data_IF_692789071436
#
_entry.id   IF_692789071436
#
_cell.length_a   1.000
_cell.length_b   1.000
_cell.length_c   1.000
_cell.angle_alpha   90.00
_cell.angle_beta   90.00
_cell.angle_gamma   90.00
#
_symmetry.space_group_name_H-M   'P 1'
#
loop_
_entity.id
_entity.type
_entity.pdbx_description
1 polymer ?
#
# COMPACT_ATOMS: atom_id res chain seq x y z
N UNK A 1 5.11 -18.94 2.47
CA UNK A 1 5.88 -17.67 2.22
C UNK A 1 5.37 -17.49 0.77
N UNK A 2 6.06 -19.04 -0.11
CA UNK A 2 6.52 -18.86 -1.23
C UNK A 2 4.83 -18.64 -1.90
N UNK A 3 3.99 -19.24 -1.71
CA UNK A 3 2.98 -18.33 -2.18
C UNK A 3 2.12 -17.25 -2.02
N UNK A 4 2.77 -16.25 -0.96
CA UNK A 4 2.38 -14.86 -1.06
C UNK A 4 3.60 -14.45 -2.00
N UNK A 5 4.71 -14.80 -2.39
CA UNK A 5 5.51 -14.16 -3.12
C UNK A 5 5.32 -14.09 -4.71
N UNK A 6 4.64 -15.46 -4.89
CA UNK A 6 3.74 -15.55 -6.55
C UNK A 6 2.34 -14.79 -6.14
N UNK A 7 2.04 -14.69 -4.88
CA UNK A 7 0.77 -14.13 -5.58
C UNK A 7 1.38 -12.47 -5.31
N UNK A 8 1.62 -11.84 -4.69
CA UNK A 8 2.23 -10.52 -4.75
C UNK A 8 2.90 -9.78 -6.40
N UNK A 9 3.41 -10.86 -7.31
CA UNK A 9 3.44 -10.41 -8.15
C UNK A 9 2.43 -10.86 -9.07
N UNK A 10 1.64 -11.66 -8.72
CA UNK A 10 0.38 -12.13 -9.27
C UNK A 10 -0.62 -10.95 -9.57
N UNK A 11 -0.82 -10.34 -7.98
CA UNK A 11 -1.70 -9.02 -8.12
C UNK A 11 -0.86 -8.03 -9.09
N UNK A 12 0.54 -7.57 -9.29
CA UNK A 12 1.45 -6.74 -9.28
C UNK A 12 1.11 -6.98 -11.34
N UNK A 13 0.98 -8.22 -11.90
CA UNK A 13 0.50 -8.55 -13.14
C UNK A 13 -0.91 -7.74 -13.23
N UNK A 14 -1.40 -8.73 -12.37
CA UNK A 14 -3.05 -8.32 -12.67
C UNK A 14 -3.38 -7.25 -13.07
N UNK A 15 -2.73 -6.23 -11.69
CA UNK A 15 -2.84 -4.69 -12.07
C UNK A 15 -2.69 -4.38 -13.39
N UNK A 16 -1.28 -4.05 -13.92
CA UNK A 16 -1.20 -3.83 -15.30
C UNK A 16 -2.21 -4.60 -16.25
N UNK A 17 -2.66 -5.82 -16.38
CA UNK A 17 -3.43 -6.52 -17.66
C UNK A 17 -4.73 -6.10 -17.57
N UNK A 18 -5.26 -5.89 -16.39
CA UNK A 18 -6.56 -5.47 -15.76
C UNK A 18 -6.90 -3.66 -16.12
N UNK A 19 -5.54 -2.74 -15.92
CA UNK A 19 -5.61 -1.95 -15.79
C UNK A 19 -6.03 -0.81 -17.24
N UNK A 20 -5.23 -1.91 -18.37
CA UNK A 20 -6.62 -0.95 -19.69
C UNK A 20 -7.95 -1.25 -19.88
N UNK A 21 -7.95 -2.57 -19.04
CA UNK A 21 -9.79 -2.91 -18.90
C UNK A 21 -10.94 -2.32 -18.16
N UNK A 22 -10.33 -1.44 -16.90
CA UNK A 22 -10.48 -1.24 -16.41
C UNK A 22 -11.02 0.93 -16.33
N UNK A 23 -10.82 1.31 -17.68
CA UNK A 23 -10.84 2.37 -18.22
C UNK A 23 -9.06 3.41 -18.09
N UNK A 24 -8.99 3.44 -19.38
CA UNK A 24 -8.08 4.39 -20.18
C UNK A 24 -8.71 4.28 -21.60
N UNK A 25 -9.16 4.73 -22.22
CA UNK A 25 -9.75 4.68 -23.40
C UNK A 25 -9.00 5.07 -24.55
N UNK A 26 -8.55 3.72 -24.76
CA UNK A 26 -7.75 4.12 -25.87
C UNK A 26 -8.48 3.23 -27.26
N UNK A 27 -9.72 3.49 -27.17
CA UNK A 27 -10.84 2.21 -28.17
C UNK A 27 -11.57 3.47 -28.71
N UNK A 28 -11.68 5.04 -28.05
CA UNK A 28 -12.36 6.00 -28.87
C UNK A 28 -11.51 7.25 -29.83
N UNK A 29 -10.61 6.95 -30.38
CA UNK A 29 -9.80 7.68 -31.09
C UNK A 29 -9.29 6.86 -32.17
N UNK A 30 -9.49 5.60 -31.67
CA UNK A 30 -9.11 4.56 -33.04
C UNK A 30 -10.53 4.01 -34.00
N UNK A 31 -11.39 4.23 -33.50
CA UNK A 31 -12.77 3.93 -34.10
C UNK A 31 -13.57 5.53 -35.29
N UNK A 32 -12.39 6.16 -35.43
CA UNK A 32 -12.84 6.98 -36.56
C UNK A 32 -12.02 7.18 -37.93
N UNK A 33 -11.23 5.88 -37.93
CA UNK A 33 -10.42 6.17 -39.69
C UNK A 33 -10.31 5.34 -39.73
N UNK A 34 -10.77 3.54 -39.88
CA UNK A 34 -11.17 2.80 -40.81
C UNK A 34 -11.73 1.14 -40.28
N UNK A 35 -12.70 1.29 -40.91
CA UNK A 35 -13.13 -0.23 -40.49
C UNK A 35 -12.52 -1.73 -40.94
N UNK A 36 -11.81 -1.83 -40.46
CA UNK A 36 -11.05 -3.61 -40.90
C UNK A 36 -10.26 -4.21 -39.49
N UNK A 37 -10.44 -5.11 -38.95
CA UNK A 37 -9.60 -6.29 -38.48
C UNK A 37 -8.75 -5.92 -37.44
N UNK A 38 -9.26 -5.94 -36.09
CA UNK A 38 -8.00 -6.03 -34.98
C UNK A 38 -8.57 -7.42 -34.09
N UNK A 39 -7.91 -8.87 -34.38
CA UNK A 39 -6.94 -9.80 -33.71
C UNK A 39 -6.38 -8.91 -32.70
N UNK A 40 -7.69 -9.43 -31.52
CA UNK A 40 -7.45 -9.20 -30.65
C UNK A 40 -5.77 -9.83 -29.90
N UNK A 41 -5.10 -8.73 -29.97
CA UNK A 41 -3.47 -9.05 -29.72
C UNK A 41 -3.25 -8.40 -27.59
N UNK A 42 -3.06 -8.84 -27.07
CA UNK A 42 -2.61 -8.25 -25.67
C UNK A 42 -1.25 -7.69 -26.64
N UNK A 43 -1.65 -6.35 -26.44
CA UNK A 43 -0.68 -5.43 -26.88
C UNK A 43 0.85 -5.45 -26.59
N UNK A 44 1.98 -5.97 -27.80
CA UNK A 44 3.28 -6.31 -27.00
C UNK A 44 3.65 -5.35 -25.75
N UNK A 45 3.42 -4.25 -25.36
CA UNK A 45 3.89 -3.02 -24.70
C UNK A 45 3.54 -3.75 -23.12
N UNK A 46 2.44 -4.43 -22.84
CA UNK A 46 1.82 -5.10 -21.56
C UNK A 46 2.76 -6.43 -21.22
N UNK A 47 2.95 -7.14 -22.38
CA UNK A 47 4.11 -7.96 -21.45
C UNK A 47 5.31 -7.61 -21.36
N UNK A 48 6.18 -6.33 -22.29
CA UNK A 48 7.18 -5.96 -22.19
C UNK A 48 7.26 -4.87 -20.45
N UNK A 49 6.15 -4.52 -20.04
CA UNK A 49 6.05 -3.98 -18.94
C UNK A 49 5.88 -4.95 -17.51
N UNK A 50 5.42 -5.87 -17.62
CA UNK A 50 4.93 -6.79 -17.05
C UNK A 50 6.34 -7.91 -17.03
N UNK A 51 7.21 -7.73 -17.44
CA UNK A 51 8.66 -8.54 -17.45
C UNK A 51 9.72 -7.59 -16.90
N UNK A 52 9.09 -6.14 -17.11
CA UNK A 52 10.18 -5.63 -16.42
C UNK A 52 9.70 -5.11 -14.86
N UNK A 53 8.78 -5.12 -14.48
CA UNK A 53 8.40 -5.03 -13.32
C UNK A 53 8.72 -6.38 -12.56
N UNK A 54 8.29 -7.27 -13.14
CA UNK A 54 9.07 -8.54 -12.36
C UNK A 54 10.44 -8.70 -12.43
N UNK A 55 11.31 -8.33 -13.38
CA UNK A 55 12.84 -8.07 -12.72
C UNK A 55 12.85 -7.00 -11.88
N UNK A 56 12.01 -5.86 -11.40
CA UNK A 56 12.25 -5.21 -10.37
C UNK A 56 11.45 -5.70 -8.73
N UNK A 57 10.76 -6.65 -8.85
CA UNK A 57 10.26 -7.22 -7.96
C UNK A 57 11.49 -8.64 -7.69
N UNK A 58 12.06 -9.14 -8.22
CA UNK A 58 12.81 -10.45 -8.14
C UNK A 58 14.42 -9.65 -7.82
N UNK A 59 14.67 -8.65 -8.41
CA UNK A 59 16.10 -7.73 -7.85
C UNK A 59 15.92 -7.01 -6.50
N UNK A 60 14.84 -6.57 -5.98
CA UNK A 60 14.14 -6.39 -4.47
C UNK A 60 14.26 -7.64 -3.80
N UNK A 61 13.80 -8.52 -4.34
CA UNK A 61 13.50 -9.81 -3.07
C UNK A 61 15.05 -10.43 -3.38
N UNK A 62 15.53 -10.55 -4.12
CA UNK A 62 17.54 -11.03 -3.87
C UNK A 62 17.89 -10.03 -3.13
N UNK A 63 17.94 -8.36 -3.10
CA UNK A 63 18.37 -7.54 -2.51
C UNK A 63 18.22 -7.85 -0.59
N UNK A 64 17.13 -7.84 -0.38
CA UNK A 64 16.28 -8.04 0.38
C UNK A 64 17.19 -9.78 1.39
N UNK A 65 16.65 -10.87 0.68
CA UNK A 65 17.74 -11.89 1.05
C UNK A 65 19.20 -12.01 1.38
N UNK A 66 19.84 -11.40 0.44
CA UNK A 66 21.72 -10.88 1.02
C UNK A 66 21.48 -10.45 2.43
N UNK A 67 20.31 -9.05 2.35
CA UNK A 67 20.78 -7.84 3.47
C UNK A 67 20.38 -9.73 4.61
N UNK A 68 19.06 -9.88 4.66
CA UNK A 68 18.99 -10.30 5.70
C UNK A 68 19.71 -11.59 6.49
N UNK A 69 20.43 -11.96 5.29
CA UNK A 69 21.50 -13.14 5.32
C UNK A 69 22.79 -12.44 6.35
N UNK A 70 23.21 -11.71 5.89
CA UNK A 70 24.49 -10.69 6.03
C UNK A 70 23.91 -10.18 7.50
N UNK A 71 22.70 -9.88 7.77
CA UNK A 71 22.17 -9.54 9.25
C UNK A 71 22.22 -10.98 10.32
N UNK A 72 22.64 -11.94 9.96
CA UNK A 72 22.65 -13.12 10.77
C UNK A 72 21.35 -14.17 10.94
N UNK A 73 20.60 -13.58 9.77
CA UNK A 73 19.19 -14.84 9.36
C UNK A 73 20.39 -16.19 9.34
N UNK A 74 19.48 -17.41 8.50
CA UNK A 74 19.87 -18.67 8.73
C UNK A 74 19.13 -17.73 6.74
N UNK A 75 19.77 -18.91 5.53
CA UNK A 75 18.98 -18.39 4.29
C UNK A 75 17.08 -19.10 4.25
N UNK A 76 16.97 -19.71 5.18
CA UNK A 76 15.65 -20.32 4.92
C UNK A 76 15.01 -19.32 5.46
N UNK A 77 15.46 -18.83 6.53
CA UNK A 77 14.66 -17.63 7.25
C UNK A 77 14.51 -16.24 6.51
N UNK A 78 15.58 -15.92 6.08
CA UNK A 78 15.68 -14.66 5.25
C UNK A 78 14.99 -15.09 3.81
N UNK A 79 14.70 -16.30 3.14
CA UNK A 79 13.75 -16.41 1.77
C UNK A 79 12.34 -16.33 2.33
N UNK A 80 12.21 -16.79 3.35
CA UNK A 80 10.79 -16.66 3.90
C UNK A 80 10.12 -15.57 3.97
N UNK A 81 11.06 -14.69 4.89
CA UNK A 81 10.71 -13.12 5.49
C UNK A 81 11.13 -12.33 4.21
N UNK A 82 11.39 -12.34 3.12
CA UNK A 82 11.53 -11.68 1.96
C UNK A 82 10.05 -11.95 1.69
N UNK A 83 9.90 -13.18 1.45
CA UNK A 83 8.46 -13.47 0.81
C UNK A 83 7.23 -13.20 1.18
N UNK A 84 7.57 -13.13 2.80
CA UNK A 84 6.56 -11.98 3.43
C UNK A 84 6.38 -10.52 3.13
N UNK A 85 7.74 -9.88 3.38
CA UNK A 85 7.79 -8.83 3.18
C UNK A 85 7.18 -8.00 1.48
N UNK A 86 8.33 -8.53 0.38
CA UNK A 86 7.73 -7.70 -0.65
C UNK A 86 6.45 -8.51 -1.53
N UNK A 87 5.85 -9.34 -0.52
CA UNK A 87 4.39 -9.47 -0.83
C UNK A 87 3.47 -8.67 -0.71
N UNK A 88 3.98 -8.09 1.06
CA UNK A 88 2.87 -7.50 2.01
C UNK A 88 2.03 -8.65 2.49
N UNK A 89 2.92 -9.54 2.96
CA UNK A 89 2.00 -10.75 3.44
C UNK A 89 1.92 -11.23 4.74
N UNK A 90 3.15 -10.69 5.45
CA UNK A 90 3.51 -11.00 6.98
C UNK A 90 3.68 -12.11 7.62
N UNK A 91 3.97 -13.49 6.81
CA UNK A 91 3.97 -14.59 7.31
C UNK A 91 5.80 -14.59 7.67
N UNK A 92 6.31 -15.13 9.32
CA UNK A 92 6.94 -15.59 9.49
C UNK A 92 7.07 -17.13 9.43
N UNK A 93 8.37 -17.47 9.70
CA UNK A 93 9.17 -18.71 10.30
C UNK A 93 9.35 -19.03 11.81
N UNK A 94 9.33 -18.02 12.77
CA UNK A 94 8.47 -17.83 14.26
C UNK A 94 7.37 -17.10 14.61
N UNK A 95 6.92 -17.59 15.79
CA UNK A 95 5.63 -17.56 15.94
C UNK A 95 5.40 -16.20 16.98
N UNK A 96 6.67 -15.37 17.66
CA UNK A 96 6.74 -14.10 17.74
C UNK A 96 7.07 -13.35 16.25
N UNK A 97 7.02 -13.57 15.25
CA UNK A 97 7.20 -12.96 14.08
C UNK A 97 8.73 -12.11 14.18
N UNK A 98 8.96 -11.17 13.47
CA UNK A 98 9.94 -10.17 13.17
C UNK A 98 10.56 -10.23 14.71
N UNK A 99 9.83 -10.30 15.71
CA UNK A 99 10.37 -10.03 17.42
C UNK A 99 11.12 -10.79 17.80
N UNK A 100 11.65 -12.36 17.27
CA UNK A 100 12.48 -13.44 17.37
C UNK A 100 13.64 -12.68 16.90
N UNK A 101 13.75 -11.66 16.23
CA UNK A 101 15.45 -11.35 15.37
C UNK A 101 16.04 -9.92 15.79
N UNK A 102 17.07 -9.79 15.91
CA UNK A 102 17.70 -8.58 16.68
C UNK A 102 17.14 -7.01 15.50
N UNK A 103 18.04 -6.25 16.06
CA UNK A 103 17.54 -4.83 15.36
C UNK A 103 17.53 -4.72 14.04
N UNK A 104 18.96 -5.27 13.51
CA UNK A 104 19.32 -4.99 12.22
C UNK A 104 18.36 -5.72 10.62
N UNK A 105 17.87 -6.55 11.44
CA UNK A 105 17.01 -7.23 10.55
C UNK A 105 15.53 -6.60 10.47
N UNK A 106 14.62 -5.95 11.65
CA UNK A 106 14.25 -5.00 12.09
C UNK A 106 14.12 -3.91 11.33
N UNK A 107 15.01 -3.39 10.68
CA UNK A 107 15.81 -2.32 10.55
C UNK A 107 15.07 -2.44 8.52
N UNK A 108 16.58 -3.55 8.01
CA UNK A 108 15.69 -4.04 6.37
C UNK A 108 15.01 -4.15 6.26
N UNK A 109 13.88 -5.08 7.23
CA UNK A 109 12.49 -5.71 6.90
C UNK A 109 11.39 -3.92 6.71
N UNK A 110 11.58 -3.17 7.67
CA UNK A 110 11.45 -1.70 8.14
C UNK A 110 11.29 -1.05 6.33
N UNK A 111 12.95 -0.62 5.69
CA UNK A 111 12.78 -0.35 4.71
C UNK A 111 12.06 -1.14 3.53
N UNK A 112 12.34 -2.67 3.89
CA UNK A 112 11.40 -3.75 2.34
C UNK A 112 10.57 -3.85 2.58
N UNK A 113 9.78 -3.18 3.80
CA UNK A 113 7.91 -2.83 3.78
C UNK A 113 7.66 -1.65 3.04
N UNK A 114 8.56 -0.91 3.27
CA UNK A 114 8.12 0.83 2.80
C UNK A 114 8.52 0.87 1.13
N UNK A 115 9.34 -0.04 0.69
CA UNK A 115 9.70 0.02 -0.60
C UNK A 115 8.08 -0.80 -1.37
N UNK A 116 8.10 -2.32 -0.92
CA UNK A 116 6.96 -2.78 -1.44
C UNK A 116 5.48 -2.59 -1.09
N UNK A 117 5.66 -1.14 -0.35
CA UNK A 117 4.27 -0.41 -0.24
C UNK A 117 4.43 1.07 -1.61
N UNK A 118 5.49 0.83 -2.26
CA UNK A 118 5.72 2.38 -3.12
C UNK A 118 5.16 1.34 -4.45
N UNK A 119 4.40 2.27 -5.23
CA UNK A 119 4.44 1.75 -6.57
C UNK A 119 5.48 1.08 -7.47
N UNK A 120 5.62 -0.17 -8.13
CA UNK A 120 6.84 -0.34 -8.84
C UNK A 120 7.16 -0.09 -10.01
N UNK A 121 5.90 1.01 -10.43
CA UNK A 121 6.29 2.02 -11.66
C UNK A 121 7.24 3.00 -11.27
N UNK A 122 7.59 3.38 -10.26
CA UNK A 122 7.75 4.33 -9.87
C UNK A 122 9.49 3.46 -9.53
N UNK A 123 9.65 2.48 -8.69
CA UNK A 123 10.99 2.16 -8.53
C UNK A 123 11.49 1.81 -10.20
N UNK A 124 10.87 1.09 -11.19
CA UNK A 124 11.63 1.10 -12.50
C UNK A 124 11.72 2.40 -13.01
N UNK A 125 11.56 3.29 -12.79
CA UNK A 125 11.64 5.22 -13.26
C UNK A 125 12.73 5.15 -12.57
N UNK A 126 13.13 5.21 -11.08
CA UNK A 126 14.35 5.05 -10.29
C UNK A 126 15.38 5.20 -11.49
N UNK A 127 15.40 3.04 -11.27
CA UNK A 127 16.63 2.03 -11.66
C UNK A 127 16.94 2.52 -12.99
N UNK A 128 15.84 3.43 -13.97
CA UNK A 128 16.41 4.01 -15.29
C UNK A 128 16.44 5.67 -15.03
N UNK A 129 17.37 6.70 -14.03
CA UNK A 129 17.69 6.93 -14.29
C UNK A 129 16.94 8.14 -13.77
N UNK A 130 15.88 8.31 -13.41
CA UNK A 130 14.49 9.22 -13.29
C UNK A 130 14.26 9.49 -11.83
N UNK A 131 15.38 9.89 -10.73
CA UNK A 131 15.25 9.89 -9.20
C UNK A 131 14.68 10.88 -9.14
N UNK A 132 13.97 12.25 -9.90
CA UNK A 132 12.85 13.15 -9.64
C UNK A 132 11.11 12.27 -9.47
N UNK A 133 11.04 11.24 -10.45
CA UNK A 133 10.01 11.07 -10.86
C UNK A 133 8.79 10.47 -9.27
N UNK A 134 9.85 9.84 -8.32
CA UNK A 134 8.73 9.63 -6.97
C UNK A 134 8.32 11.04 -6.33
N UNK A 135 9.24 11.83 -6.27
CA UNK A 135 9.08 13.33 -5.81
C UNK A 135 7.71 14.04 -6.18
N UNK A 136 7.84 14.06 -7.57
CA UNK A 136 6.49 14.55 -8.89
C UNK A 136 5.54 13.25 -8.47
N UNK A 137 5.65 12.60 -8.35
CA UNK A 137 4.81 11.58 -7.90
C UNK A 137 3.52 12.01 -6.65
N UNK A 138 2.48 12.75 -6.61
CA UNK A 138 1.63 12.97 -5.27
C UNK A 138 1.05 12.08 -4.25
N UNK A 139 0.99 10.57 -5.14
CA UNK A 139 0.62 9.69 -4.48
C UNK A 139 1.89 9.38 -3.07
N UNK A 140 2.72 9.28 -4.19
CA UNK A 140 4.19 9.13 -3.18
C UNK A 140 4.29 9.80 -1.97
N UNK A 141 4.24 11.14 -2.42
CA UNK A 141 4.06 12.46 -1.44
C UNK A 141 3.59 11.88 -0.09
N UNK A 142 2.65 11.98 -0.70
CA UNK A 142 1.55 11.65 0.35
C UNK A 142 1.73 10.54 1.59
N UNK A 143 1.96 9.18 0.94
CA UNK A 143 2.45 7.79 1.42
C UNK A 143 3.94 8.47 2.51
N UNK A 144 4.85 9.08 1.78
CA UNK A 144 6.04 9.46 2.52
C UNK A 144 5.76 10.30 3.39
N UNK A 145 5.23 11.22 3.56
CA UNK A 145 4.61 12.03 4.57
C UNK A 145 4.01 11.54 5.41
N UNK A 146 2.92 10.94 5.23
CA UNK A 146 1.70 9.94 5.82
C UNK A 146 3.00 9.44 7.25
N UNK A 147 4.14 8.82 6.75
CA UNK A 147 4.97 8.22 7.86
C UNK A 147 5.95 8.47 8.04
N UNK A 148 6.44 10.06 7.73
CA UNK A 148 7.35 10.88 8.70
C UNK A 148 6.42 11.58 9.23
N UNK A 149 5.30 11.54 9.22
CA UNK A 149 3.90 12.10 10.18
C UNK A 149 4.01 11.07 11.58
N UNK A 150 3.42 10.31 11.20
CA UNK A 150 3.45 9.54 12.38
C UNK A 150 4.04 8.92 12.83
N UNK A 151 5.20 8.13 12.46
CA UNK A 151 6.62 7.55 13.35
C UNK A 151 6.50 8.22 14.75
N UNK A 152 6.91 9.79 14.25
CA UNK A 152 7.72 10.54 15.36
C UNK A 152 6.47 10.59 16.14
N UNK A 153 5.18 10.49 16.26
CA UNK A 153 4.01 11.09 16.51
C UNK A 153 3.56 9.65 17.59
N UNK A 154 3.96 8.47 17.40
CA UNK A 154 3.90 6.70 17.71
C UNK A 154 5.51 7.30 19.03
N UNK A 155 5.90 7.51 18.08
CA UNK A 155 7.41 7.36 18.88
C UNK A 155 7.24 8.10 20.17
N UNK A 156 6.74 9.67 20.38
CA UNK A 156 6.59 10.23 21.37
C UNK A 156 6.02 10.06 22.20
N UNK A 157 4.73 9.49 22.54
CA UNK A 157 3.78 8.57 22.87
C UNK A 157 4.31 7.31 23.53
N UNK A 158 4.77 6.58 22.65
CA UNK A 158 5.51 5.55 23.54
C UNK A 158 6.56 5.87 24.61
N UNK A 159 7.43 6.78 24.30
CA UNK A 159 8.24 7.53 25.20
C UNK A 159 7.82 7.97 26.48
N UNK A 160 6.62 8.82 26.32
CA UNK A 160 6.16 9.28 27.61
C UNK A 160 5.02 8.48 28.34
N UNK A 161 4.96 7.34 27.65
CA UNK A 161 3.94 6.27 28.57
C UNK A 161 5.11 5.28 28.95
N UNK A 162 6.23 4.91 28.91
CA UNK A 162 7.13 4.21 28.88
C UNK A 162 6.92 2.94 28.32
N UNK A 163 6.26 2.77 26.95
CA UNK A 163 5.41 1.00 27.22
C UNK A 163 6.59 0.41 25.75
N UNK A 164 7.30 1.40 25.35
CA UNK A 164 8.11 0.77 24.51
C UNK A 164 10.28 0.79 25.38
N UNK A 165 10.76 0.09 24.61
CA UNK A 165 12.43 0.29 25.13
C UNK A 165 12.61 0.65 24.29
N UNK A 166 12.25 1.00 22.59
CA UNK A 166 12.86 1.22 21.28
C UNK A 166 11.76 1.91 21.02
N UNK A 167 11.55 3.00 21.53
CA UNK A 167 9.96 4.04 20.31
C UNK A 167 10.33 4.15 19.92
N UNK A 168 11.05 4.65 18.84
CA UNK A 168 11.48 4.92 17.40
C UNK A 168 11.43 4.07 16.57
N UNK A 169 12.37 2.41 16.97
CA UNK A 169 11.95 1.21 16.28
C UNK A 169 10.55 0.86 15.99
N UNK A 170 9.97 0.73 17.15
CA UNK A 170 9.18 0.20 17.64
C UNK A 170 7.95 0.74 16.98
N UNK A 171 7.69 1.65 16.55
CA UNK A 171 7.42 2.67 15.93
C UNK A 171 7.27 2.49 14.70
N UNK A 172 8.40 3.05 13.99
CA UNK A 172 8.43 2.72 12.72
C UNK A 172 8.29 1.57 12.36
N UNK A 173 8.65 0.29 13.30
CA UNK A 173 8.16 -0.94 12.18
C UNK A 173 6.77 -1.10 12.61
N UNK A 174 6.17 -0.95 13.45
CA UNK A 174 4.12 -1.25 13.47
C UNK A 174 3.71 -0.16 12.31
N UNK A 175 3.90 1.14 12.60
CA UNK A 175 3.37 1.70 11.52
C UNK A 175 3.77 2.07 9.64
N UNK A 176 4.85 1.15 9.88
CA UNK A 176 5.09 1.04 8.11
C UNK A 176 4.12 -0.49 8.38
N UNK A 177 4.68 -1.48 9.10
CA UNK A 177 3.69 -2.95 8.56
C UNK A 177 2.54 -2.76 8.56
N UNK A 178 2.01 -1.91 9.08
CA UNK A 178 0.11 -1.84 9.04
C UNK A 178 0.20 -0.80 7.79
N UNK A 179 0.42 0.26 7.98
CA UNK A 179 0.45 1.08 6.52
C UNK A 179 0.16 0.04 5.40
N UNK A 180 1.46 -0.36 5.58
CA UNK A 180 1.94 -1.32 3.87
C UNK A 180 1.19 -2.71 3.82
N UNK A 181 -0.27 -2.91 4.79
CA UNK A 181 -0.40 -4.15 5.25
C UNK A 181 0.07 -5.80 4.89
N UNK A 182 1.48 -5.27 5.56
CA UNK A 182 2.72 -6.17 5.70
C UNK A 182 2.09 -7.52 7.23
N UNK A 183 1.83 -6.58 8.18
CA UNK A 183 1.26 -7.30 9.17
C UNK A 183 2.59 -8.39 9.99
N UNK A 184 3.58 -8.06 9.67
CA UNK A 184 4.16 -8.21 10.58
C UNK A 184 4.58 -7.43 11.38
N UNK A 185 5.15 -8.21 13.08
CA UNK A 185 4.86 -7.42 14.16
C UNK A 185 5.99 -8.13 15.35
N UNK A 186 6.04 -6.33 15.99
CA UNK A 186 8.10 -6.67 16.69
C UNK A 186 7.60 -6.21 18.44
N UNK A 187 6.08 -5.58 18.42
CA UNK A 187 6.18 -5.48 19.49
C UNK A 187 4.07 -5.63 20.03
N UNK A 188 4.09 -5.68 21.30
CA UNK A 188 2.36 -6.17 21.75
C UNK A 188 1.94 -4.61 21.61
N UNK A 189 0.98 -4.14 20.83
CA UNK A 189 0.67 -2.97 20.52
C UNK A 189 -1.00 -2.76 20.99
N UNK A 190 -1.39 -4.00 21.97
CA UNK A 190 -2.21 -4.12 22.36
C UNK A 190 -2.13 -3.23 24.05
N UNK A 191 -0.94 -3.15 23.96
CA UNK A 191 -0.91 -2.33 25.59
C UNK A 191 -0.75 -1.20 24.85
N UNK A 192 -0.77 -0.62 24.12
CA UNK A 192 -0.51 0.86 23.88
C UNK A 192 -1.84 2.19 23.63
N UNK A 193 -1.82 3.29 24.22
CA UNK A 193 -2.64 3.99 24.19
C UNK A 193 -3.79 3.73 23.20
N UNK A 194 -5.34 4.12 23.51
CA UNK A 194 -6.20 3.70 22.53
C UNK A 194 -6.23 4.86 21.58
N UNK A 195 -5.77 5.67 21.43
CA UNK A 195 -5.13 6.71 20.65
C UNK A 195 -4.70 6.22 19.00
N UNK A 196 -3.35 5.65 19.95
CA UNK A 196 -2.39 4.39 18.86
C UNK A 196 -2.88 3.40 18.20
N UNK A 197 -4.02 2.93 18.63
CA UNK A 197 -4.47 1.56 18.34
C UNK A 197 -5.69 1.69 17.31
N UNK A 198 -6.32 3.15 17.20
CA UNK A 198 -7.00 3.70 16.69
C UNK A 198 -6.32 4.39 15.65
N UNK A 199 -5.38 5.11 15.49
CA UNK A 199 -4.64 5.55 14.52
C UNK A 199 -3.98 4.10 13.63
N UNK A 200 -3.26 3.38 14.29
CA UNK A 200 -2.94 1.73 13.50
C UNK A 200 -4.24 1.08 12.48
N UNK A 201 -5.42 0.81 13.03
CA UNK A 201 -6.75 0.78 12.36
C UNK A 201 -6.77 1.76 11.51
N UNK A 202 -6.71 2.60 11.52
CA UNK A 202 -7.11 4.19 10.38
C UNK A 202 -6.14 3.91 9.15
N UNK A 203 -4.66 3.07 9.62
CA UNK A 203 -3.75 2.90 8.59
C UNK A 203 -4.22 1.58 7.96
N UNK A 204 -4.50 0.57 8.49
CA UNK A 204 -4.62 -0.29 7.78
C UNK A 204 -5.89 -0.22 6.77
N UNK A 205 -6.61 0.51 6.88
CA UNK A 205 -7.36 0.91 5.66
C UNK A 205 -7.15 1.96 4.63
N UNK A 206 -6.12 3.10 5.18
CA UNK A 206 -5.21 3.25 3.78
C UNK A 206 -4.61 2.92 2.31
N UNK A 207 -3.49 1.77 3.26
CA UNK A 207 -2.76 0.28 2.56
C UNK A 207 -1.60 1.45 2.21
N UNK A 208 -1.55 0.45 1.29
CA UNK A 208 -0.03 1.16 0.13
C UNK A 208 -0.21 1.70 -1.04
N UNK A 209 0.59 2.09 -1.64
CA UNK A 209 0.17 2.91 -2.98
C UNK A 209 -0.70 1.72 -4.30
N UNK A 210 -0.92 2.65 -4.80
CA UNK A 210 -1.53 2.26 -6.26
C UNK A 210 -0.32 1.65 -6.89
N UNK A 211 -0.52 0.31 -7.69
CA UNK A 211 0.44 -0.38 -8.41
C UNK A 211 1.72 -1.06 -7.86
N UNK A 212 1.39 -1.15 -6.11
CA UNK A 212 2.12 -1.83 -5.11
C UNK A 212 1.56 -3.45 -4.55
N UNK A 213 1.91 -4.27 -3.73
CA UNK A 213 1.34 -5.57 -3.36
C UNK A 213 0.56 -5.32 -2.28
N UNK A 214 0.71 -3.76 -1.34
CA UNK A 214 -0.23 -3.88 -0.34
C UNK A 214 -1.60 -4.00 -1.07
N UNK A 215 -2.41 -3.82 0.24
CA UNK A 215 -4.34 -4.21 0.34
C UNK A 215 -4.57 -2.94 0.58
N UNK A 216 -5.55 -2.61 1.48
CA UNK A 216 -6.68 -1.59 2.12
C UNK A 216 -7.15 -0.66 0.54
N UNK A 217 -7.34 0.48 0.72
CA UNK A 217 -8.38 0.98 -0.67
C UNK A 217 -7.17 2.07 -0.83
N UNK A 218 -6.07 1.82 -1.01
CA UNK A 218 -5.18 2.78 -1.56
C UNK A 218 -4.62 4.27 -1.10
N UNK A 219 -3.65 4.40 -0.59
CA UNK A 219 -3.16 5.81 -0.55
C UNK A 219 -3.91 6.72 -1.35
N UNK A 220 -3.79 6.84 -3.31
CA UNK A 220 -4.30 7.93 -3.99
C UNK A 220 -5.78 7.85 -3.49
N UNK A 221 -6.35 6.84 -3.51
CA UNK A 221 -8.08 6.83 -3.49
C UNK A 221 -8.19 7.75 -1.88
N UNK A 222 -7.67 7.47 -0.94
CA UNK A 222 -8.19 8.08 0.20
C UNK A 222 -7.93 9.66 0.00
N UNK A 223 -6.68 10.01 -0.82
CA UNK A 223 -6.23 11.32 -0.82
C UNK A 223 -7.36 11.95 -1.63
N UNK A 224 -7.57 11.02 -3.18
CA UNK A 224 -8.64 11.70 -3.61
C UNK A 224 -10.54 11.77 -3.09
N UNK A 225 -10.47 10.91 -2.19
CA UNK A 225 -11.84 10.98 -1.26
C UNK A 225 -11.91 12.44 -0.44
N UNK A 226 -10.72 12.30 0.04
CA UNK A 226 -10.49 13.99 0.81
C UNK A 226 -10.45 14.92 0.14
N UNK A 227 -9.77 14.79 -1.14
CA UNK A 227 -10.17 15.91 -2.10
C UNK A 227 -11.50 16.73 -2.10
N UNK A 228 -12.24 15.27 -2.69
CA UNK A 228 -13.98 15.76 -2.99
C UNK A 228 -14.11 15.81 -2.05
N UNK A 229 -14.18 15.60 -0.84
CA UNK A 229 -14.54 16.35 0.42
C UNK A 229 -14.21 17.58 0.35
N UNK A 230 -13.30 17.44 1.05
CA UNK A 230 -13.08 19.12 0.91
C UNK A 230 -13.69 20.22 -0.27
N UNK A 231 -13.74 19.33 -1.56
CA UNK A 231 -14.51 20.59 -3.01
C UNK A 231 -15.12 20.65 -2.50
N UNK A 232 -16.28 19.60 -1.88
CA UNK A 232 -18.07 19.65 -2.00
C UNK A 232 -18.41 20.78 -0.61
N UNK A 233 -17.23 20.99 0.34
CA UNK A 233 -17.38 21.54 1.70
C UNK A 233 -17.19 23.31 1.06
N UNK A 234 -16.19 23.36 0.26
CA UNK A 234 -16.02 24.59 -0.05
C UNK A 234 -16.99 25.07 -1.45
N UNK A 235 -17.69 24.09 -1.86
CA UNK A 235 -18.80 24.20 -2.61
C UNK A 235 -19.96 24.64 -2.27
N UNK A 236 -20.58 24.16 -1.02
CA UNK A 236 -21.44 24.62 0.04
C UNK A 236 -20.99 25.67 0.62
N UNK A 237 -19.96 26.21 0.54
CA UNK A 237 -19.87 27.93 1.29
C UNK A 237 -19.66 28.64 -0.26
N UNK A 238 -19.34 28.25 -1.26
CA UNK A 238 -19.34 29.46 -2.53
C UNK A 238 -19.63 28.19 -3.57
N UNK A 239 -21.37 28.48 -3.89
CA UNK A 239 -21.88 27.42 -4.73
C UNK A 239 -21.84 27.94 -6.22
N UNK A 240 -21.18 29.19 -6.78
CA UNK A 240 -20.85 29.62 -8.44
C UNK A 240 -19.51 28.71 -8.19
N UNK A 241 -18.49 28.18 -6.81
CA UNK A 241 -17.21 27.85 -7.38
C UNK A 241 -16.81 26.61 -7.91
N UNK A 242 -16.13 26.66 -9.13
CA UNK A 242 -16.04 25.34 -9.56
C UNK A 242 -14.37 24.89 -9.56
N UNK A 243 -14.26 23.51 -8.65
CA UNK A 243 -13.28 22.93 -8.37
C UNK A 243 -12.97 21.85 -8.95
N UNK A 244 -11.83 21.60 -9.93
CA UNK A 244 -11.66 20.87 -10.23
C UNK A 244 -10.46 19.80 -9.96
N UNK A 245 -11.06 18.22 -9.11
CA UNK A 245 -10.04 17.65 -8.33
C UNK A 245 -9.31 17.07 -9.36
N UNK A 246 -7.90 17.01 -8.88
CA UNK A 246 -6.72 16.59 -9.71
C UNK A 246 -6.03 15.68 -8.86
N UNK A 247 -5.47 14.61 -10.00
CA UNK A 247 -4.54 13.72 -9.60
C UNK A 247 -3.06 13.85 -10.36
N UNK A 248 -2.03 14.20 -9.67
CA UNK A 248 -0.97 14.77 -10.58
C UNK A 248 -0.84 15.60 -11.63
N UNK A 249 -1.72 16.79 -11.49
CA UNK A 249 -1.78 17.95 -12.15
C UNK A 249 -2.93 17.89 -13.17
N UNK A 250 -3.40 16.48 -13.33
CA UNK A 250 -4.61 16.20 -14.03
C UNK A 250 -5.72 15.93 -13.48
N UNK A 251 -6.65 16.96 -14.33
CA UNK A 251 -8.04 16.78 -13.53
C UNK A 251 -8.85 15.47 -13.65
N UNK A 252 -9.80 14.97 -13.23
CA UNK A 252 -10.41 13.37 -13.24
C UNK A 252 -12.05 13.59 -14.00
N UNK A 253 -12.46 13.30 -14.66
CA UNK A 253 -13.77 13.39 -14.98
C UNK A 253 -15.04 12.91 -14.04
N UNK A 254 -15.31 13.60 -14.17
CA UNK A 254 -16.79 13.23 -12.75
C UNK A 254 -17.14 11.60 -13.03
N UNK A 255 -17.36 10.91 -13.61
CA UNK A 255 -17.64 9.37 -13.88
C UNK A 255 -16.68 8.55 -12.87
N UNK A 256 -15.65 9.21 -13.13
CA UNK A 256 -14.53 8.70 -12.12
C UNK A 256 -14.55 8.52 -10.58
N UNK A 257 -14.97 10.11 -10.60
CA UNK A 257 -15.05 10.36 -9.06
C UNK A 257 -16.17 9.62 -8.45
N UNK A 258 -17.58 9.83 -8.79
CA UNK A 258 -18.45 8.97 -8.55
C UNK A 258 -18.12 7.61 -8.13
N UNK A 259 -17.47 6.92 -9.19
CA UNK A 259 -16.99 5.77 -8.88
C UNK A 259 -15.97 5.77 -8.21
N UNK A 260 -15.44 6.23 -7.53
CA UNK A 260 -14.78 6.38 -6.45
C UNK A 260 -15.29 6.64 -4.91
N UNK A 261 -16.18 7.48 -5.12
CA UNK A 261 -17.21 7.41 -3.87
C UNK A 261 -17.97 6.20 -3.74
N UNK A 262 -18.55 5.83 -4.74
CA UNK A 262 -18.88 4.61 -4.14
C UNK A 262 -18.05 3.56 -3.95
N UNK A 263 -16.86 3.02 -4.33
CA UNK A 263 -15.69 1.64 -3.97
C UNK A 263 -15.94 2.46 -2.63
N UNK A 264 -15.89 4.04 -2.17
CA UNK A 264 -15.46 4.12 -0.73
C UNK A 264 -17.08 3.69 0.32
N UNK A 265 -17.83 4.07 -0.31
CA UNK A 265 -18.84 3.48 0.44
C UNK A 265 -19.18 2.34 0.88
N UNK A 266 -18.98 1.27 -0.43
CA UNK A 266 -19.04 -0.06 -0.47
C UNK A 266 -17.65 -0.72 0.07
N UNK A 267 -16.95 0.27 0.38
CA UNK A 267 -15.98 -0.53 1.24
C UNK A 267 -16.11 -0.92 3.12
N UNK A 268 -16.72 0.93 3.18
CA UNK A 268 -16.76 1.03 4.69
C UNK A 268 -17.96 0.00 4.80
N UNK A 269 -19.07 0.15 4.09
CA UNK A 269 -20.34 -0.76 4.05
C UNK A 269 -19.75 -2.28 4.32
N UNK A 270 -19.35 -3.07 4.07
CA UNK A 270 -18.59 -4.09 3.46
C UNK A 270 -17.82 -4.42 5.18
N UNK A 271 -16.59 -3.91 5.60
CA UNK A 271 -16.14 -3.49 6.84
C UNK A 271 -17.65 -3.68 7.89
N UNK A 272 -18.41 -2.77 8.08
CA UNK A 272 -18.94 -2.44 8.76
C UNK A 272 -20.69 -3.68 8.90
N UNK A 273 -20.65 -4.75 7.70
CA UNK A 273 -21.23 -5.61 7.49
C UNK A 273 -20.24 -6.64 7.88
N UNK A 274 -19.14 -7.11 7.54
CA UNK A 274 -18.13 -7.88 8.23
C UNK A 274 -18.09 -8.01 9.65
N UNK A 275 -17.89 -6.73 10.49
CA UNK A 275 -17.06 -6.53 11.86
C UNK A 275 -18.78 -7.16 12.58
N UNK A 276 -20.02 -6.41 11.42
CA UNK A 276 -21.67 -7.22 12.49
C UNK A 276 -21.56 -8.24 12.35
N UNK A 277 -20.92 -9.09 11.33
CA UNK A 277 -21.08 -10.26 11.41
C UNK A 277 -20.88 -11.02 12.29
N UNK A 278 -19.58 -10.80 12.35
CA UNK A 278 -18.58 -11.31 13.51
C UNK A 278 -19.06 -10.90 14.52
N UNK A 279 -19.11 -10.42 15.00
CA UNK A 279 -20.06 -9.69 16.13
C UNK A 279 -20.94 -10.82 16.76
N UNK A 280 -21.81 -10.93 16.10
CA UNK A 280 -23.24 -11.75 15.95
C UNK A 280 -23.17 -13.39 15.86
N UNK A 281 -21.75 -14.00 15.40
CA UNK A 281 -21.27 -15.15 15.11
C UNK A 281 -20.14 -15.41 16.26
N UNK A 282 -19.21 -14.88 16.33
CA UNK A 282 -18.30 -15.13 17.48
C UNK A 282 -18.95 -14.45 18.78
N UNK A 283 -18.63 -14.97 19.73
CA UNK A 283 -19.32 -14.14 21.12
C UNK A 283 -17.84 -12.93 21.63
N UNK A 284 -17.47 -12.22 20.79
CA UNK A 284 -16.32 -10.90 20.86
C UNK A 284 -17.03 -9.58 20.97
N UNK A 285 -16.17 -8.58 21.49
CA UNK A 285 -16.67 -7.33 21.60
C UNK A 285 -15.92 -6.27 20.29
N UNK A 286 -16.98 -5.58 20.61
CA UNK A 286 -17.06 -4.85 19.30
C UNK A 286 -15.35 -4.13 18.94
N UNK A 287 -14.56 -4.11 19.86
CA UNK A 287 -13.37 -3.99 19.29
C UNK A 287 -12.19 -4.43 18.94
N UNK A 288 -12.69 -6.42 19.44
CA UNK A 288 -12.30 -7.36 18.50
C UNK A 288 -12.84 -7.86 16.77
N UNK A 289 -14.16 -7.00 17.05
CA UNK A 289 -15.04 -7.67 15.72
C UNK A 289 -14.72 -6.64 14.73
#
# INVERSE_FOLDING_TARGET
SLTHWLGGMGIIVLYIALLPALGVNVSQLYKAEAPGLIVERLDPRIKETAKQLWKVYFTLSLLEVVLLWLCGMSVFDALCHTFGTMATGGFSTRNASIAAFGPQVQWVIIVFMFLSGINFVLHYQVLHGRFRAPWKNEEFRTYFFLLICLIPIFALVLFKTNLAYYPIRDSAFQVVSILTTTGFVTADFELWPVGLKFLLVMLMFIGGCGGSTGGGMKVIRVLLVIKTAFASIIQAVFPNAVILIKSNSKPLPDKTINALMSYFCLFVLLFALGSGVILFTENCDLVTA
#
